data_IF_636276052621
#
_entry.id   IF_636276052621
#
_cell.length_a   1.000
_cell.length_b   1.000
_cell.length_c   1.000
_cell.angle_alpha   90.00
_cell.angle_beta   90.00
_cell.angle_gamma   90.00
#
_symmetry.space_group_name_H-M   'P 1'
#
loop_
_entity.id
_entity.type
_entity.pdbx_description
1 polymer ?
#
# COMPACT_ATOMS: atom_id res chain seq x y z
N UNK A 1 18.56 9.85 -17.29
CA UNK A 1 17.63 9.93 -16.50
C UNK A 1 16.97 11.48 -16.17
N UNK A 2 15.74 12.18 -16.59
CA UNK A 2 15.46 13.28 -15.98
C UNK A 2 14.89 13.13 -14.74
N UNK A 3 15.28 14.38 -13.52
CA UNK A 3 14.72 13.90 -12.21
C UNK A 3 13.20 13.72 -12.27
N UNK A 4 12.79 14.34 -13.28
CA UNK A 4 11.02 14.57 -12.89
C UNK A 4 10.58 13.42 -12.80
N UNK A 5 11.10 12.25 -13.49
CA UNK A 5 9.62 11.05 -13.97
C UNK A 5 10.18 10.00 -12.95
N UNK A 6 11.54 9.88 -12.23
CA UNK A 6 11.65 9.07 -10.79
C UNK A 6 10.79 9.61 -9.96
N UNK A 7 10.68 11.29 -10.05
CA UNK A 7 9.91 11.77 -8.55
C UNK A 7 8.75 11.11 -8.89
N UNK A 8 8.15 11.46 -10.15
CA UNK A 8 6.66 10.72 -10.24
C UNK A 8 5.97 9.36 -9.75
N UNK A 9 6.98 8.92 -10.41
CA UNK A 9 6.55 7.15 -10.08
C UNK A 9 6.79 6.94 -8.25
N UNK A 10 7.99 7.73 -8.05
CA UNK A 10 7.80 7.38 -6.61
C UNK A 10 6.16 7.87 -5.77
N UNK A 11 5.90 8.96 -6.46
CA UNK A 11 4.72 9.62 -5.94
C UNK A 11 3.48 9.07 -6.21
N UNK A 12 3.43 8.32 -7.37
CA UNK A 12 2.28 7.39 -7.57
C UNK A 12 2.49 6.04 -6.79
N UNK A 13 3.40 5.62 -6.49
CA UNK A 13 3.76 4.46 -5.60
C UNK A 13 3.37 4.86 -4.26
N UNK A 14 4.00 5.92 -3.71
CA UNK A 14 3.23 6.02 -1.87
C UNK A 14 2.28 6.63 -2.25
N UNK A 15 1.42 6.92 -3.31
CA UNK A 15 0.29 7.57 -3.19
C UNK A 15 -0.84 5.95 -3.34
N UNK A 16 -0.51 5.09 -3.68
CA UNK A 16 -1.14 3.89 -4.38
C UNK A 16 -1.17 2.88 -2.86
N UNK A 17 0.08 3.06 -2.07
CA UNK A 17 0.09 2.75 -0.76
C UNK A 17 -0.30 3.33 0.41
N UNK A 18 -1.12 4.70 0.22
CA UNK A 18 -1.61 4.90 1.10
C UNK A 18 -3.02 5.14 0.79
N UNK A 19 -3.79 4.57 -0.24
CA UNK A 19 -4.88 4.22 -0.86
C UNK A 19 -5.32 3.21 0.19
N UNK A 20 -4.32 2.17 -0.55
CA UNK A 20 -4.34 0.68 0.18
C UNK A 20 -4.64 0.66 1.50
N UNK A 21 -3.98 1.00 2.24
CA UNK A 21 -3.63 1.72 4.14
C UNK A 21 -5.00 2.14 4.39
N UNK A 22 -5.44 3.38 3.68
CA UNK A 22 -7.32 3.44 3.91
C UNK A 22 -7.56 2.63 4.02
N UNK A 23 -8.09 2.13 2.72
CA UNK A 23 -9.06 0.80 2.57
C UNK A 23 -8.85 -0.47 3.50
N UNK A 24 -7.88 -1.08 4.25
CA UNK A 24 -7.40 -1.54 4.88
C UNK A 24 -8.00 -0.84 6.30
N UNK A 25 -7.99 -0.11 6.71
CA UNK A 25 -8.67 1.06 7.64
C UNK A 25 -9.98 0.89 8.31
N UNK A 26 -9.72 1.27 6.60
CA UNK A 26 -12.18 1.54 6.53
C UNK A 26 -12.56 -0.10 6.80
N UNK A 27 -11.68 -0.67 5.97
CA UNK A 27 -12.46 -2.26 6.06
C UNK A 27 -12.33 -3.00 7.91
N UNK A 28 -11.17 -2.82 8.27
CA UNK A 28 -11.15 -2.84 9.95
C UNK A 28 -12.36 -2.14 10.31
N UNK A 29 -12.23 -0.67 10.83
CA UNK A 29 -13.64 -0.17 11.20
C UNK A 29 -14.87 -0.62 10.84
N UNK A 30 -15.25 -0.78 9.94
CA UNK A 30 -16.46 -1.72 9.68
C UNK A 30 -16.49 -2.68 10.34
N UNK A 31 -15.64 -3.72 9.79
CA UNK A 31 -15.87 -5.33 10.77
C UNK A 31 -16.08 -4.48 12.09
N UNK A 32 -15.11 -3.29 12.55
CA UNK A 32 -15.23 -3.50 14.37
C UNK A 32 -16.74 -2.90 14.93
N UNK A 33 -17.38 -2.04 13.48
CA UNK A 33 -18.44 -1.26 13.93
C UNK A 33 -19.35 -2.34 13.79
N UNK A 34 -19.36 -3.40 13.13
CA UNK A 34 -20.50 -4.26 12.96
C UNK A 34 -20.56 -5.39 14.10
N UNK A 35 -19.58 -5.81 14.96
CA UNK A 35 -19.20 -6.72 15.66
C UNK A 35 -19.78 -5.46 16.90
N UNK A 36 -19.10 -4.39 17.22
CA UNK A 36 -19.88 -3.26 18.17
C UNK A 36 -21.81 -3.63 18.31
N UNK A 37 -22.06 -3.15 17.14
CA UNK A 37 -23.81 -3.51 16.90
C UNK A 37 -24.15 -4.63 17.47
N UNK A 38 -23.35 -5.89 16.64
CA UNK A 38 -23.92 -7.23 17.60
C UNK A 38 -23.75 -7.56 18.90
N UNK A 39 -22.75 -7.40 19.75
CA UNK A 39 -21.70 -7.84 20.70
C UNK A 39 -21.61 -6.68 21.81
N UNK A 40 -21.52 -5.39 21.63
CA UNK A 40 -21.71 -4.09 22.43
C UNK A 40 -20.09 -3.76 22.68
N UNK A 41 -18.91 -4.75 21.83
CA UNK A 41 -17.99 -4.40 21.85
C UNK A 41 -17.06 -4.08 21.32
N UNK A 42 -16.32 -2.71 21.23
CA UNK A 42 -15.24 -2.09 20.56
C UNK A 42 -14.15 -2.83 20.14
N UNK A 43 -13.69 -3.55 19.37
CA UNK A 43 -11.91 -4.19 19.37
C UNK A 43 -11.16 -3.30 18.43
N UNK A 44 -10.71 -2.40 18.44
CA UNK A 44 -9.93 -1.69 17.65
C UNK A 44 -8.68 -1.12 17.85
N UNK A 45 -7.31 -2.15 17.26
CA UNK A 45 -6.21 -2.08 17.46
C UNK A 45 -5.12 -1.87 16.42
N UNK A 46 -4.68 -0.34 16.56
CA UNK A 46 -4.23 0.08 15.25
C UNK A 46 -2.87 -0.84 15.02
N UNK A 47 -2.44 -1.79 16.29
CA UNK A 47 -1.43 -2.14 15.79
C UNK A 47 -1.48 -3.50 14.79
N UNK A 48 -2.82 -4.26 14.75
CA UNK A 48 -3.02 -5.40 14.35
C UNK A 48 -3.25 -4.81 12.55
N UNK A 49 -3.74 -3.55 12.45
CA UNK A 49 -4.11 -3.02 11.05
C UNK A 49 -2.52 -3.17 10.49
N UNK A 50 -1.49 -2.89 10.93
CA UNK A 50 0.06 -2.08 10.49
C UNK A 50 0.19 -4.03 10.61
N UNK A 51 0.00 -5.04 11.37
CA UNK A 51 0.94 -5.86 11.20
C UNK A 51 0.56 -6.92 10.11
N UNK A 52 -0.66 -6.35 9.97
CA UNK A 52 -1.50 -7.33 9.28
C UNK A 52 -1.33 -6.42 7.25
N UNK A 53 -1.18 -5.18 6.89
CA UNK A 53 -0.80 -4.43 6.32
C UNK A 53 0.03 -5.36 6.23
N UNK A 54 1.63 -5.42 6.99
CA UNK A 54 2.95 -5.53 6.50
C UNK A 54 3.19 -6.71 5.63
N UNK A 55 2.48 -7.48 6.86
CA UNK A 55 2.44 -9.29 6.27
C UNK A 55 1.91 -9.47 4.68
N UNK A 56 0.82 -9.00 4.75
CA UNK A 56 0.04 -9.12 3.51
C UNK A 56 0.42 -8.11 2.33
N UNK A 57 0.69 -7.16 2.48
CA UNK A 57 1.37 -5.86 1.55
C UNK A 57 2.96 -6.12 1.46
N UNK A 58 3.44 -7.05 2.26
CA UNK A 58 4.53 -7.68 1.33
C UNK A 58 4.68 -8.12 0.19
N UNK A 59 3.73 -8.71 0.00
CA UNK A 59 3.61 -9.39 -1.70
C UNK A 59 3.27 -7.77 -2.38
N UNK A 60 2.55 -6.89 -2.03
CA UNK A 60 2.30 -6.04 -2.96
C UNK A 60 3.59 -5.14 -3.07
N UNK A 61 4.30 -4.83 -2.00
CA UNK A 61 5.76 -4.15 -1.85
C UNK A 61 6.90 -5.09 -2.91
N UNK A 62 6.88 -6.26 -3.22
CA UNK A 62 7.97 -6.77 -3.93
C UNK A 62 7.32 -6.81 -5.46
N UNK A 63 5.84 -6.77 -5.80
CA UNK A 63 5.26 -6.52 -6.91
C UNK A 63 5.74 -4.76 -7.39
N UNK A 64 5.59 -4.05 -6.63
CA UNK A 64 5.43 -2.64 -6.98
C UNK A 64 6.85 -2.55 -7.15
N UNK A 65 8.10 -2.87 -6.14
CA UNK A 65 9.44 -2.91 -6.42
C UNK A 65 10.09 -3.25 -7.37
N UNK A 66 9.62 -4.48 -8.19
CA UNK A 66 9.79 -5.46 -9.21
C UNK A 66 9.13 -4.31 -10.33
N UNK A 67 8.06 -4.33 -10.64
CA UNK A 67 7.92 -2.90 -11.63
C UNK A 67 8.32 -1.74 -11.55
N UNK A 68 9.13 -1.50 -10.46
CA UNK A 68 10.09 -0.02 -10.96
C UNK A 68 11.11 -0.63 -11.68
N UNK A 69 11.78 -1.18 -11.16
CA UNK A 69 13.10 -2.22 -11.28
C UNK A 69 13.10 -2.05 -12.75
N UNK A 70 11.90 -3.35 -13.29
CA UNK A 70 11.62 -3.28 -14.85
C UNK A 70 11.69 -1.78 -15.48
N UNK A 71 10.87 -1.11 -15.06
CA UNK A 71 10.39 0.11 -15.62
C UNK A 71 11.61 1.09 -15.73
N UNK A 72 12.09 1.16 -14.69
CA UNK A 72 14.10 1.70 -14.89
C UNK A 72 14.86 0.95 -15.92
N UNK A 73 15.14 -0.56 -15.60
CA UNK A 73 15.63 -0.99 -16.81
C UNK A 73 15.43 -0.88 -18.26
N UNK A 74 14.17 -0.63 -18.70
CA UNK A 74 13.38 -0.33 -19.58
C UNK A 74 14.09 1.06 -20.41
N UNK A 75 13.85 1.73 -19.43
CA UNK A 75 14.24 3.71 -19.69
C UNK A 75 15.50 3.33 -20.04
N UNK A 76 16.36 2.61 -19.24
CA UNK A 76 18.09 3.31 -20.04
C UNK A 76 18.34 2.13 -20.99
N UNK A 77 17.44 1.42 -21.44
CA UNK A 77 17.51 0.59 -22.93
C UNK A 77 17.61 1.52 -24.19
N UNK A 78 16.23 2.62 -23.52
CA UNK A 78 15.84 3.43 -24.67
C UNK A 78 16.84 4.86 -24.55
N UNK A 79 17.70 5.05 -23.82
CA UNK A 79 17.86 6.23 -23.73
C UNK A 79 19.78 5.97 -24.47
N UNK A 80 20.18 4.18 -24.56
CA UNK A 80 20.77 4.16 -25.55
C UNK A 80 20.92 3.88 -27.01
#
# INVERSE_FOLDING_TARGET
>A
MKKNDLYQLVVIVVLCCALFLCLDAISILLASLIVYFKVGVFSFEWENIITSFFTTGYVGGIVLGLGIWIKSMLQNRKNE
#
